data_IF_654504119833
#
_entry.id   IF_654504119833
#
_cell.length_a   1.000
_cell.length_b   1.000
_cell.length_c   1.000
_cell.angle_alpha   90.00
_cell.angle_beta   90.00
_cell.angle_gamma   90.00
#
_symmetry.space_group_name_H-M   'P 1'
#
loop_
_entity.id
_entity.type
_entity.pdbx_description
1 polymer ?
#
# COMPACT_ATOMS: atom_id res chain seq x y z
N UNK A 1 -7.40 5.99 -38.24
CA UNK A 1 -8.78 5.39 -37.88
C UNK A 1 -8.41 4.53 -36.75
N UNK A 2 -7.74 4.80 -35.13
CA UNK A 2 -7.08 4.29 -34.33
C UNK A 2 -6.94 5.07 -32.98
N UNK A 3 -7.83 6.13 -33.01
CA UNK A 3 -7.93 7.22 -31.36
C UNK A 3 -9.09 6.62 -30.81
N UNK A 4 -9.52 5.46 -31.10
CA UNK A 4 -10.74 5.18 -29.73
C UNK A 4 -10.30 4.07 -29.01
N UNK A 5 -8.87 3.92 -29.15
CA UNK A 5 -8.37 2.91 -27.87
C UNK A 5 -7.85 3.79 -27.03
N UNK A 6 -7.08 5.26 -27.26
CA UNK A 6 -6.86 5.95 -26.11
C UNK A 6 -8.03 7.15 -25.50
N UNK A 7 -9.09 6.39 -25.79
CA UNK A 7 -10.61 7.18 -24.92
C UNK A 7 -10.98 6.40 -24.42
N UNK A 8 -11.13 5.43 -24.21
CA UNK A 8 -11.55 4.47 -22.97
C UNK A 8 -10.78 4.31 -21.58
N UNK A 9 -9.67 4.71 -21.60
CA UNK A 9 -8.94 4.83 -20.28
C UNK A 9 -9.00 6.24 -19.90
N UNK A 10 -9.89 7.12 -20.13
CA UNK A 10 -10.44 8.44 -19.58
C UNK A 10 -11.11 8.39 -18.22
N UNK A 11 -11.54 7.40 -17.55
CA UNK A 11 -12.40 7.39 -16.92
C UNK A 11 -11.96 7.21 -15.36
N UNK A 12 -12.08 8.06 -14.43
CA UNK A 12 -11.72 7.92 -12.89
C UNK A 12 -10.58 7.44 -12.49
N UNK A 13 -9.57 8.83 -12.24
CA UNK A 13 -8.27 8.23 -11.66
C UNK A 13 -9.25 7.70 -10.31
N UNK A 14 -9.00 7.05 -9.64
CA UNK A 14 -9.33 6.30 -8.75
C UNK A 14 -7.98 6.68 -7.60
N UNK A 15 -8.18 6.75 -5.84
CA UNK A 15 -7.13 7.14 -5.01
C UNK A 15 -6.10 6.06 -5.47
N UNK A 16 -6.59 5.20 -5.56
CA UNK A 16 -5.36 4.58 -5.96
C UNK A 16 -4.90 4.37 -6.82
N UNK A 17 -5.04 5.11 -7.92
CA UNK A 17 -4.18 5.21 -9.31
C UNK A 17 -3.25 6.91 -8.87
N UNK A 18 -3.80 7.66 -8.07
CA UNK A 18 -3.00 8.76 -7.97
C UNK A 18 -2.05 8.26 -6.78
N UNK A 19 -2.17 7.37 -5.54
CA UNK A 19 -1.12 6.95 -4.96
C UNK A 19 -0.33 6.14 -5.33
N UNK A 20 -0.71 5.23 -6.43
CA UNK A 20 0.01 4.52 -7.28
C UNK A 20 1.34 5.21 -8.13
N UNK A 21 1.04 6.37 -8.55
CA UNK A 21 1.40 7.33 -9.58
C UNK A 21 2.44 7.85 -8.40
N UNK A 22 2.35 8.67 -7.06
CA UNK A 22 3.29 9.32 -6.53
C UNK A 22 4.08 8.95 -5.82
N UNK A 23 3.97 7.45 -5.40
CA UNK A 23 4.75 6.79 -5.00
C UNK A 23 6.15 6.56 -5.52
N UNK A 24 7.47 6.72 -5.18
CA UNK A 24 8.74 6.46 -5.53
C UNK A 24 8.84 5.15 -5.90
N UNK A 25 9.72 5.45 -7.73
CA UNK A 25 9.97 3.99 -8.09
C UNK A 25 9.98 2.56 -7.29
N UNK A 26 11.02 3.00 -5.82
CA UNK A 26 11.09 1.31 -5.59
C UNK A 26 10.30 1.15 -4.19
N UNK A 27 9.56 1.89 -3.65
CA UNK A 27 8.12 1.74 -3.60
C UNK A 27 6.56 1.69 -3.88
N UNK A 28 6.50 1.52 -5.06
CA UNK A 28 5.57 1.18 -6.17
C UNK A 28 5.21 -0.29 -6.44
N UNK A 29 4.17 -0.05 -5.84
CA UNK A 29 3.56 -1.77 -5.66
C UNK A 29 3.39 -2.37 -7.09
N UNK A 30 3.85 -2.78 -8.40
CA UNK A 30 3.31 -3.17 -9.15
C UNK A 30 2.73 -4.80 -9.71
N UNK A 31 3.19 -5.86 -8.72
CA UNK A 31 2.97 -6.75 -8.84
C UNK A 31 1.65 -6.90 -7.70
N UNK A 32 1.51 -5.84 -6.78
CA UNK A 32 -0.06 -6.00 -6.10
C UNK A 32 -0.81 -5.39 -6.33
N UNK A 33 -0.66 -4.78 -7.37
CA UNK A 33 -1.85 -3.46 -8.34
C UNK A 33 -2.44 -4.52 -8.99
N UNK A 34 -1.17 -5.42 -9.85
CA UNK A 34 -1.52 -6.36 -10.69
C UNK A 34 -2.74 -7.15 -10.43
N UNK A 35 -1.83 -8.43 -8.96
CA UNK A 35 -2.56 -9.16 -8.86
C UNK A 35 -4.02 -9.25 -7.97
N UNK A 36 -3.31 -8.23 -6.58
CA UNK A 36 -4.58 -7.62 -5.90
C UNK A 36 -5.15 -5.83 -6.02
N UNK A 37 -5.94 -5.59 -6.74
CA UNK A 37 -6.54 -4.04 -7.04
C UNK A 37 -6.50 -4.15 -6.00
N UNK A 38 -7.14 -4.97 -5.00
CA UNK A 38 -8.39 -4.17 -4.17
C UNK A 38 -7.37 -4.16 -2.86
N UNK A 39 -6.36 -4.68 -2.90
CA UNK A 39 -4.97 -4.33 -1.99
C UNK A 39 -4.74 -2.61 -1.47
N UNK A 40 -4.54 -2.69 -3.18
CA UNK A 40 -4.13 -1.29 -3.32
C UNK A 40 -5.22 -0.12 -2.75
N UNK A 41 -6.55 -0.32 -3.48
CA UNK A 41 -7.55 0.41 -3.36
C UNK A 41 -7.54 0.94 -1.80
N UNK A 42 -7.65 -0.65 -0.82
CA UNK A 42 -7.53 -0.33 0.73
C UNK A 42 -6.76 0.44 1.36
N UNK A 43 -5.02 -0.03 0.90
CA UNK A 43 -4.23 1.04 1.43
C UNK A 43 -4.46 2.43 0.73
N UNK A 44 -4.81 2.94 -0.27
CA UNK A 44 -5.05 4.28 -0.41
C UNK A 44 -6.33 4.54 0.13
N UNK A 45 -7.18 4.42 0.37
CA UNK A 45 -8.07 4.30 1.86
C UNK A 45 -7.88 5.19 2.73
N UNK A 46 -6.40 3.98 3.35
CA UNK A 46 -6.17 4.73 4.62
C UNK A 46 -5.23 5.29 4.94
N UNK A 47 -4.08 5.74 3.39
CA UNK A 47 -3.30 6.07 3.59
C UNK A 47 -2.80 7.14 4.28
N UNK A 48 -3.71 8.38 4.04
CA UNK A 48 -3.88 9.63 5.31
C UNK A 48 -4.19 9.49 6.74
N UNK A 49 -4.20 8.06 7.40
CA UNK A 49 -4.50 8.02 8.69
C UNK A 49 -3.44 6.92 9.12
N UNK A 50 -2.34 7.34 9.76
CA UNK A 50 -1.30 6.43 9.98
C UNK A 50 -1.66 5.44 10.96
N UNK A 51 -2.21 5.60 11.83
CA UNK A 51 -2.55 4.17 12.81
C UNK A 51 -3.71 2.91 12.06
N UNK A 52 -4.49 3.97 11.09
CA UNK A 52 -5.28 2.48 9.79
C UNK A 52 -4.65 1.75 9.41
N UNK A 53 -3.11 2.79 8.39
CA UNK A 53 -2.23 2.20 7.43
C UNK A 53 -1.57 1.09 8.22
N UNK A 54 -0.81 1.69 9.44
CA UNK A 54 -0.21 0.70 10.31
C UNK A 54 -1.29 -0.99 10.71
N UNK A 55 -1.96 -0.67 10.81
CA UNK A 55 -3.13 -2.06 11.32
C UNK A 55 -3.77 -2.29 9.98
N UNK A 56 -3.67 -2.07 9.14
CA UNK A 56 -3.99 -2.48 7.70
C UNK A 56 -2.57 -3.09 7.25
N UNK A 57 -1.39 -2.84 7.35
CA UNK A 57 0.09 -3.46 7.33
C UNK A 57 -0.06 -4.55 7.94
N UNK A 58 -0.45 -4.53 8.99
CA UNK A 58 -0.26 -5.52 10.25
C UNK A 58 -1.17 -6.67 9.58
N UNK A 59 -2.63 -6.13 9.52
CA UNK A 59 -3.51 -7.28 8.69
C UNK A 59 -2.92 -8.04 7.42
N UNK A 60 -2.22 -7.36 6.40
CA UNK A 60 -1.61 -7.84 5.30
C UNK A 60 -0.17 -8.75 5.38
N UNK A 61 0.37 -8.36 6.53
CA UNK A 61 2.13 -8.87 6.76
C UNK A 61 1.44 -10.29 7.49
N UNK A 62 1.01 -9.69 8.68
CA UNK A 62 0.93 -10.95 9.79
C UNK A 62 -0.03 -12.04 9.88
N UNK A 63 0.90 -12.70 9.22
CA UNK A 63 0.01 -13.65 8.56
C UNK A 63 -0.79 -14.95 10.07
N UNK A 64 -1.74 -14.10 10.90
CA UNK A 64 -2.80 -14.39 11.78
C UNK A 64 -3.87 -15.22 11.14
N UNK A 65 -3.88 -15.56 9.64
CA UNK A 65 -4.97 -16.41 9.56
C UNK A 65 -4.65 -17.44 8.61
N UNK A 66 -4.37 -18.27 9.78
CA UNK A 66 -4.16 -19.94 9.37
C UNK A 66 -4.82 -20.68 8.74
N UNK A 67 -5.37 -20.62 7.58
CA UNK A 67 -5.89 -21.14 6.68
C UNK A 67 -6.22 -20.46 5.15
N UNK A 68 -5.53 -19.00 4.98
CA UNK A 68 -5.04 -18.55 3.64
C UNK A 68 -4.14 -18.80 2.91
N UNK A 69 -3.64 -18.67 1.80
CA UNK A 69 -2.64 -18.63 1.17
C UNK A 69 -2.19 -17.12 0.97
N UNK A 70 -1.33 -17.24 2.39
CA UNK A 70 -0.84 -15.86 2.05
C UNK A 70 -0.12 -15.22 0.95
N UNK A 71 0.11 -13.70 0.79
CA UNK A 71 0.63 -13.37 -0.64
C UNK A 71 1.77 -13.93 -1.14
N UNK A 72 2.09 -14.03 -2.35
CA UNK A 72 3.38 -14.37 -3.17
C UNK A 72 4.76 -13.28 -2.09
N UNK A 73 5.67 -13.97 -2.44
CA UNK A 73 6.70 -13.58 -1.77
C UNK A 73 6.84 -12.07 -2.54
N UNK A 74 6.81 -11.91 -3.73
CA UNK A 74 7.23 -10.44 -5.01
C UNK A 74 5.83 -8.94 -3.99
N UNK A 75 4.58 -9.95 -3.60
CA UNK A 75 3.72 -9.15 -3.22
C UNK A 75 4.10 -8.48 -1.32
N UNK A 76 4.56 -9.38 -0.62
CA UNK A 76 5.32 -9.20 0.52
C UNK A 76 6.41 -8.33 0.48
N UNK A 77 7.38 -8.87 -0.43
CA UNK A 77 8.30 -7.79 -0.36
C UNK A 77 7.92 -6.40 -0.51
N UNK A 78 7.13 -6.42 -1.44
CA UNK A 78 6.18 -4.53 -1.68
C UNK A 78 5.81 -4.32 -0.83
N UNK A 79 4.61 -5.27 -0.08
CA UNK A 79 4.48 -4.67 1.06
C UNK A 79 4.95 -4.24 2.08
N UNK A 80 6.15 -4.66 2.30
CA UNK A 80 6.98 -4.42 3.65
C UNK A 80 8.15 -3.20 3.15
N UNK A 81 8.08 -3.38 1.81
CA UNK A 81 9.02 -2.00 1.81
C UNK A 81 8.09 -0.44 1.68
N UNK A 82 6.56 -0.58 1.49
CA UNK A 82 5.87 0.53 1.30
C UNK A 82 6.29 0.92 2.54
N UNK A 83 5.53 -0.08 3.76
CA UNK A 83 5.62 0.24 5.21
C UNK A 83 6.48 0.99 5.95
N UNK A 84 7.66 0.26 5.33
CA UNK A 84 9.21 1.30 6.14
C UNK A 84 9.45 2.83 5.09
N UNK A 85 8.81 2.83 3.77
CA UNK A 85 9.15 4.07 3.35
C UNK A 85 7.78 4.91 3.60
N UNK A 86 6.72 4.58 4.34
CA UNK A 86 5.48 5.31 5.15
C UNK A 86 6.11 5.80 6.48
N UNK A 87 6.58 4.80 7.36
CA UNK A 87 7.29 5.19 8.61
C UNK A 87 8.54 6.17 8.12
N UNK A 88 9.40 5.88 7.76
CA UNK A 88 10.52 6.48 7.22
C UNK A 88 10.54 8.24 6.52
N UNK A 89 9.61 8.07 5.51
CA UNK A 89 9.74 9.25 4.55
C UNK A 89 8.41 10.05 4.67
N UNK A 90 7.31 8.99 4.57
CA UNK A 90 5.57 10.05 4.72
C UNK A 90 5.85 10.48 6.19
N UNK A 91 5.59 9.78 6.92
CA UNK A 91 5.22 10.22 8.75
C UNK A 91 6.82 10.14 9.41
N UNK A 92 7.47 10.98 9.23
CA UNK A 92 8.69 11.06 9.62
C UNK A 92 8.70 11.49 11.35
N UNK A 93 9.21 10.96 12.60
CA UNK A 93 8.90 10.53 13.67
C UNK A 93 7.63 9.95 14.21
N UNK A 94 6.60 9.23 13.29
CA UNK A 94 5.90 8.01 13.43
C UNK A 94 6.85 6.81 14.48
N UNK A 95 7.35 6.64 13.86
CA UNK A 95 8.47 5.52 14.70
C UNK A 95 8.88 5.60 15.99
N UNK A 96 9.16 6.95 16.27
CA UNK A 96 9.52 7.26 17.73
C UNK A 96 8.80 7.60 18.24
N UNK A 97 7.43 8.16 18.34
CA UNK A 97 6.09 8.07 18.85
C UNK A 97 5.33 7.00 18.98
N UNK A 98 5.45 5.57 18.33
CA UNK A 98 4.73 4.47 18.28
C UNK A 98 6.21 3.47 19.45
N UNK A 99 7.36 3.82 19.40
CA UNK A 99 8.02 2.87 20.30
C UNK A 99 7.67 4.02 21.68
N UNK A 100 7.43 5.12 21.87
CA UNK A 100 7.17 5.92 23.10
C UNK A 100 6.19 5.65 23.64
N UNK A 101 4.89 5.10 22.93
CA UNK A 101 3.58 4.15 23.43
C UNK A 101 3.85 2.85 24.10
N UNK A 102 5.19 2.24 24.47
CA UNK A 102 5.32 0.51 23.50
C UNK A 102 6.13 1.04 25.15
N UNK A 103 5.76 1.64 26.27
CA UNK A 103 5.79 0.87 27.79
C UNK A 103 5.92 1.96 28.73
N UNK A 104 5.39 1.30 30.48
CA UNK A 104 5.38 0.58 30.93
C UNK A 104 4.55 -0.72 30.68
#
# INVERSE_FOLDING_TARGET
MNDEAAMILQSSQTRADRLFASLPYAFRLPVTRQRYPHVLERIAAEWEVPRRFLQLMDELLIDQRGNRAGFPFDCILELTNLREYYLNEVQAGLREALADHRGP
#
